data_IF_135731214549
#
_entry.id   IF_135731214549
#
_cell.length_a   1.000
_cell.length_b   1.000
_cell.length_c   1.000
_cell.angle_alpha   90.00
_cell.angle_beta   90.00
_cell.angle_gamma   90.00
#
_symmetry.space_group_name_H-M   'P 1'
#
loop_
_entity.id
_entity.type
_entity.pdbx_description
1 polymer ?
#
# COMPACT_ATOMS: atom_id res chain seq x y z
N UNK A 1 22.36 39.53 16.77
CA UNK A 1 21.00 38.99 16.04
C UNK A 1 21.38 37.39 16.09
N UNK A 2 20.61 36.52 16.70
CA UNK A 2 20.85 35.18 16.87
C UNK A 2 19.72 34.84 15.64
N UNK A 3 20.05 34.08 14.05
CA UNK A 3 18.99 34.04 13.58
C UNK A 3 19.27 32.43 13.87
N UNK A 4 17.64 32.53 14.58
CA UNK A 4 17.20 30.94 14.87
C UNK A 4 17.45 29.92 13.53
N UNK A 5 18.22 28.79 13.50
CA UNK A 5 17.70 27.77 12.44
C UNK A 5 16.56 27.41 13.05
N UNK A 6 15.92 27.28 12.07
CA UNK A 6 14.18 27.14 12.11
C UNK A 6 13.98 25.05 12.09
N UNK A 7 14.65 24.47 13.21
CA UNK A 7 14.98 23.05 13.04
C UNK A 7 13.22 22.62 13.23
N UNK A 8 12.19 23.25 12.81
CA UNK A 8 11.30 23.06 12.50
C UNK A 8 11.02 22.30 11.28
N UNK A 9 11.46 22.88 10.17
CA UNK A 9 11.33 21.76 8.54
C UNK A 9 11.65 20.78 8.39
N UNK A 10 12.91 20.05 9.24
CA UNK A 10 13.19 18.67 8.30
C UNK A 10 12.99 17.49 9.69
N UNK A 11 12.08 17.93 10.65
CA UNK A 11 11.03 17.30 12.00
C UNK A 11 9.98 17.12 11.28
N UNK A 12 8.90 18.03 10.46
CA UNK A 12 7.43 18.23 10.02
C UNK A 12 8.20 17.10 8.76
N UNK A 13 8.93 16.95 7.94
CA UNK A 13 8.95 16.12 6.81
C UNK A 13 9.38 14.67 7.09
N UNK A 14 10.12 14.33 7.95
CA UNK A 14 10.22 13.12 8.66
C UNK A 14 8.91 12.80 9.44
N UNK A 15 7.85 13.17 9.95
CA UNK A 15 7.05 13.07 10.67
C UNK A 15 5.55 12.69 9.59
N UNK A 16 5.48 13.62 8.55
CA UNK A 16 4.73 13.52 7.70
C UNK A 16 5.44 11.82 6.63
N UNK A 17 6.47 11.45 6.18
CA UNK A 17 6.86 10.45 5.92
C UNK A 17 6.57 9.30 6.44
N UNK A 18 6.84 9.45 8.01
CA UNK A 18 5.84 8.00 9.37
C UNK A 18 4.62 8.00 9.13
N UNK A 19 3.61 9.06 8.94
CA UNK A 19 2.21 8.85 8.76
C UNK A 19 2.07 8.61 7.33
N UNK A 20 2.45 9.02 6.13
CA UNK A 20 2.38 8.16 5.03
C UNK A 20 2.60 6.70 4.98
N UNK A 21 4.02 6.26 5.57
CA UNK A 21 4.31 5.57 5.80
C UNK A 21 3.70 4.17 6.64
N UNK A 22 3.10 4.53 7.72
CA UNK A 22 2.12 4.06 8.35
C UNK A 22 0.56 4.00 8.01
N UNK A 23 -0.14 5.00 7.22
CA UNK A 23 -1.09 4.98 6.53
C UNK A 23 -0.97 3.53 5.03
N UNK A 24 0.37 3.62 4.63
CA UNK A 24 0.27 2.17 2.94
C UNK A 24 0.52 0.90 4.48
N UNK A 25 0.88 0.93 5.42
CA UNK A 25 0.91 -0.49 6.29
C UNK A 25 0.08 -0.73 6.26
N UNK A 26 -1.42 0.52 6.81
CA UNK A 26 -2.65 0.14 7.72
C UNK A 26 -3.21 -0.49 6.31
N UNK A 27 -3.08 -0.06 5.21
CA UNK A 27 -4.07 0.00 3.85
C UNK A 27 -3.34 -1.60 3.13
N UNK A 28 -1.70 -2.15 3.26
CA UNK A 28 -1.73 -3.44 2.92
C UNK A 28 -2.45 -4.37 4.08
N UNK A 29 -2.20 -4.22 4.88
CA UNK A 29 -3.45 -4.91 6.19
C UNK A 29 -4.28 -5.40 6.06
N UNK A 30 -5.01 -3.79 5.37
CA UNK A 30 -6.47 -4.86 5.55
C UNK A 30 -6.85 -5.45 4.38
N UNK A 31 -5.86 -5.10 3.76
CA UNK A 31 -6.22 -5.98 1.55
C UNK A 31 -5.70 -7.28 2.14
N UNK A 32 -4.58 -8.00 2.89
CA UNK A 32 -3.92 -8.74 3.41
C UNK A 32 -5.25 -9.72 3.91
N UNK A 33 -5.58 -9.27 5.02
CA UNK A 33 -6.83 -9.52 5.52
C UNK A 33 -7.75 -10.18 5.06
N UNK A 34 -8.30 -9.01 4.15
CA UNK A 34 -9.52 -9.53 3.47
C UNK A 34 -9.21 -10.53 2.18
N UNK A 35 -8.39 -10.54 1.94
CA UNK A 35 -7.47 -11.39 1.14
C UNK A 35 -7.84 -13.11 1.96
N UNK A 36 -6.92 -13.39 3.30
CA UNK A 36 -7.41 -14.30 3.95
C UNK A 36 -8.70 -14.72 4.46
N UNK A 37 -9.38 -14.01 4.93
CA UNK A 37 -10.64 -14.05 4.36
C UNK A 37 -11.86 -14.78 3.40
N UNK A 38 -11.90 -14.63 2.24
CA UNK A 38 -11.74 -14.96 0.81
C UNK A 38 -11.49 -16.49 0.75
N UNK A 39 -10.09 -16.94 0.61
CA UNK A 39 -9.14 -18.07 0.89
C UNK A 39 -9.89 -18.98 1.82
N UNK A 40 -9.92 -18.58 3.05
CA UNK A 40 -10.99 -19.25 4.01
C UNK A 40 -12.00 -19.73 3.65
N UNK A 41 -13.29 -19.01 3.15
CA UNK A 41 -14.35 -18.92 3.06
C UNK A 41 -14.23 -19.80 1.53
N UNK A 42 -13.49 -19.84 0.89
CA UNK A 42 -13.23 -21.17 -0.24
C UNK A 42 -13.53 -20.61 -1.64
N UNK A 43 -13.32 -19.20 -1.90
CA UNK A 43 -13.92 -18.23 -2.76
C UNK A 43 -13.21 -19.17 -3.88
N UNK A 44 -13.09 -18.63 -4.96
CA UNK A 44 -12.51 -18.77 -6.13
C UNK A 44 -11.96 -17.90 -6.42
N UNK A 45 -10.24 -17.76 -7.13
CA UNK A 45 -9.44 -16.72 -7.05
C UNK A 45 -10.39 -15.76 -7.45
N UNK A 46 -11.07 -15.64 -8.85
CA UNK A 46 -11.66 -14.35 -9.67
C UNK A 46 -12.51 -13.78 -8.67
N UNK A 47 -13.27 -14.89 -8.35
CA UNK A 47 -14.38 -13.72 -6.95
C UNK A 47 -13.93 -13.47 -5.98
N UNK A 48 -12.48 -14.23 -5.11
CA UNK A 48 -11.95 -13.42 -4.00
C UNK A 48 -11.39 -11.86 -4.91
N UNK A 49 -10.78 -11.76 -6.29
CA UNK A 49 -10.30 -10.98 -6.70
C UNK A 49 -11.20 -9.57 -6.81
N UNK A 50 -12.48 -10.10 -7.34
CA UNK A 50 -13.50 -8.73 -7.64
C UNK A 50 -14.05 -8.42 -6.32
N UNK A 51 -14.51 -9.31 -5.36
CA UNK A 51 -14.72 -8.59 -3.91
C UNK A 51 -13.25 -7.83 -3.58
N UNK A 52 -12.31 -7.84 -3.36
CA UNK A 52 -11.11 -7.53 -3.14
C UNK A 52 -10.98 -5.87 -3.47
N UNK A 53 -11.31 -6.13 -5.26
CA UNK A 53 -11.30 -4.65 -5.68
C UNK A 53 -13.01 -4.06 -5.42
N UNK A 54 -13.51 -4.15 -5.67
CA UNK A 54 -15.01 -3.59 -4.98
C UNK A 54 -15.00 -3.18 -3.45
N UNK A 55 -14.01 -3.78 -2.80
CA UNK A 55 -13.75 -3.38 -1.31
C UNK A 55 -12.91 -2.54 -1.23
N UNK A 56 -11.62 -2.36 -1.85
CA UNK A 56 -10.45 -1.81 -1.69
C UNK A 56 -10.17 -0.80 -2.73
N UNK A 57 -10.67 -0.91 -4.00
CA UNK A 57 -10.31 -0.23 -4.87
C UNK A 57 -9.07 -1.15 -5.79
N UNK A 58 -8.69 -2.10 -5.20
CA UNK A 58 -7.42 -2.67 -5.47
C UNK A 58 -7.50 -4.45 -6.18
N UNK A 59 -7.22 -5.00 -7.18
CA UNK A 59 -7.22 -6.28 -7.75
C UNK A 59 -5.72 -6.60 -7.17
N UNK A 60 -5.80 -7.95 -6.80
CA UNK A 60 -4.08 -8.37 -6.87
C UNK A 60 -4.27 -8.72 -8.20
N UNK A 61 -2.84 -8.53 -8.11
CA UNK A 61 -2.48 -8.89 -10.11
C UNK A 61 -2.32 -8.46 -11.44
N UNK A 62 -3.87 -7.51 -11.05
CA UNK A 62 -4.38 -6.53 -12.26
C UNK A 62 -3.78 -5.26 -11.89
N UNK A 63 -2.80 -4.81 -11.41
CA UNK A 63 -2.35 -3.22 -11.07
C UNK A 63 -2.17 -3.04 -12.80
N UNK A 64 -2.98 -2.02 -13.35
CA UNK A 64 -3.06 -1.51 -15.08
C UNK A 64 -2.25 0.01 -14.44
N UNK A 65 -1.28 -0.19 -13.73
CA UNK A 65 -0.35 0.80 -13.98
C UNK A 65 0.47 0.40 -14.89
N UNK A 66 0.24 0.40 -16.08
CA UNK A 66 0.91 0.52 -17.23
C UNK A 66 1.91 1.70 -17.13
N UNK A 67 1.70 2.80 -16.26
CA UNK A 67 2.36 3.93 -16.13
C UNK A 67 3.74 3.78 -15.26
N UNK A 68 3.49 2.99 -14.18
CA UNK A 68 4.55 2.78 -13.11
C UNK A 68 5.70 1.31 -13.39
N UNK A 69 5.26 0.58 -14.73
CA UNK A 69 6.03 -0.27 -14.97
C UNK A 69 7.49 -0.39 -15.20
N UNK A 70 8.12 0.43 -14.51
CA UNK A 70 9.77 0.84 -14.71
C UNK A 70 10.30 1.31 -13.75
N UNK A 71 10.01 1.05 -12.37
CA UNK A 71 11.13 1.21 -11.07
C UNK A 71 10.80 0.28 -10.29
N UNK A 72 10.46 -1.26 -10.57
CA UNK A 72 11.83 -2.03 -9.41
C UNK A 72 10.99 -3.21 -10.25
N UNK A 73 12.03 -4.38 -11.03
CA UNK A 73 11.93 -5.48 -11.21
C UNK A 73 11.58 -7.02 -9.96
N UNK A 74 10.35 -7.41 -10.00
CA UNK A 74 10.79 -9.18 -9.81
C UNK A 74 11.54 -9.18 -8.69
N UNK A 75 10.67 -9.14 -7.73
CA UNK A 75 10.79 -9.42 -6.19
C UNK A 75 9.87 -10.49 -5.68
N UNK A 76 9.16 -11.11 -6.54
CA UNK A 76 7.75 -11.80 -5.82
C UNK A 76 7.80 -13.08 -6.27
N UNK A 77 8.47 -13.64 -6.99
CA UNK A 77 8.75 -15.02 -7.19
C UNK A 77 10.26 -15.66 -6.82
N UNK A 78 10.88 -15.27 -6.25
CA UNK A 78 12.52 -15.71 -5.68
C UNK A 78 12.44 -16.87 -4.39
#
# INVERSE_FOLDING_TARGET
>A
MTMYDNDIHPLRSRLAQRLEDEAIDAVVDVRARRRCHYNRAGLDPVTAAVQLWAETGHAPGWNTNLDDALDDGEEWAA
#
